data_IF_100913674243
#
_entry.id   IF_100913674243
#
_cell.length_a   1.000
_cell.length_b   1.000
_cell.length_c   1.000
_cell.angle_alpha   90.00
_cell.angle_beta   90.00
_cell.angle_gamma   90.00
#
_symmetry.space_group_name_H-M   'P 1'
#
loop_
_entity.id
_entity.type
_entity.pdbx_description
1 polymer ?
#
# COMPACT_ATOMS: atom_id res chain seq x y z
N UNK A 1 -27.92 -11.96 -4.64
CA UNK A 1 -26.63 -12.78 -4.22
C UNK A 1 -26.48 -14.14 -4.89
N UNK A 2 -26.24 -14.02 -6.45
CA UNK A 2 -26.20 -15.07 -7.33
C UNK A 2 -25.12 -15.17 -7.88
N UNK A 3 -24.10 -14.33 -7.79
CA UNK A 3 -22.64 -14.92 -8.60
C UNK A 3 -21.86 -15.68 -7.82
N UNK A 4 -21.32 -15.73 -6.48
CA UNK A 4 -20.77 -16.90 -5.79
C UNK A 4 -21.27 -18.31 -6.22
N UNK A 5 -22.07 -18.64 -6.37
CA UNK A 5 -22.61 -20.22 -6.63
C UNK A 5 -21.76 -20.56 -8.20
N UNK A 6 -21.77 -19.68 -8.99
CA UNK A 6 -21.34 -20.24 -10.21
C UNK A 6 -19.94 -20.65 -10.42
N UNK A 7 -19.04 -20.08 -9.75
CA UNK A 7 -17.87 -20.65 -10.02
C UNK A 7 -17.63 -22.15 -9.14
N UNK A 8 -18.07 -22.24 -8.16
CA UNK A 8 -17.77 -23.39 -7.32
C UNK A 8 -18.63 -24.85 -7.92
N UNK A 9 -19.61 -24.24 -8.89
CA UNK A 9 -20.42 -25.37 -9.84
C UNK A 9 -19.80 -25.75 -11.09
N UNK A 10 -19.25 -24.64 -11.82
CA UNK A 10 -18.41 -24.65 -13.14
C UNK A 10 -17.04 -25.57 -12.41
N UNK A 11 -16.58 -25.33 -11.59
CA UNK A 11 -15.03 -26.19 -11.00
C UNK A 11 -15.57 -27.40 -10.73
N UNK A 12 -16.73 -28.09 -9.86
CA UNK A 12 -17.01 -29.42 -10.18
C UNK A 12 -17.18 -30.33 -11.68
N UNK A 13 -17.89 -29.96 -11.86
CA UNK A 13 -18.23 -30.43 -13.79
C UNK A 13 -17.02 -30.29 -14.46
N UNK A 14 -16.03 -29.70 -14.29
CA UNK A 14 -14.98 -30.31 -15.02
C UNK A 14 -13.94 -31.18 -13.92
N UNK A 15 -13.99 -31.11 -12.70
CA UNK A 15 -13.18 -32.04 -12.41
C UNK A 15 -13.91 -33.53 -12.19
N UNK A 16 -15.74 -33.63 -12.77
CA UNK A 16 -15.85 -34.61 -12.98
C UNK A 16 -16.03 -35.23 -14.25
N UNK A 17 -15.19 -34.54 -15.03
CA UNK A 17 -15.10 -34.85 -16.77
C UNK A 17 -16.31 -34.83 -17.24
N UNK A 18 -17.32 -33.49 -17.53
CA UNK A 18 -18.42 -33.21 -18.06
C UNK A 18 -17.83 -32.20 -19.11
N UNK A 19 -18.60 -32.68 -20.62
CA UNK A 19 -17.63 -31.89 -21.23
C UNK A 19 -19.08 -30.73 -21.92
N UNK A 20 -18.78 -29.58 -21.73
CA UNK A 20 -19.84 -28.54 -21.97
C UNK A 20 -21.78 -28.87 -21.40
N UNK A 21 -21.71 -28.20 -20.79
CA UNK A 21 -23.48 -27.61 -20.39
C UNK A 21 -23.70 -26.41 -21.56
N UNK A 22 -25.00 -26.62 -21.76
CA UNK A 22 -25.50 -25.16 -22.06
C UNK A 22 -26.18 -24.14 -21.00
N UNK A 23 -25.51 -22.52 -21.39
CA UNK A 23 -26.04 -22.03 -20.42
C UNK A 23 -27.33 -22.06 -19.65
N UNK A 24 -28.44 -22.45 -20.01
CA UNK A 24 -29.82 -22.54 -19.79
C UNK A 24 -30.38 -23.60 -18.67
N UNK A 25 -29.09 -24.26 -18.59
CA UNK A 25 -29.73 -25.75 -17.44
C UNK A 25 -28.87 -25.08 -16.34
N UNK A 26 -28.04 -24.29 -16.01
CA UNK A 26 -27.05 -23.92 -14.74
C UNK A 26 -27.95 -23.08 -13.72
N UNK A 27 -29.07 -22.05 -14.63
CA UNK A 27 -29.96 -21.26 -13.94
C UNK A 27 -31.16 -22.15 -12.86
N UNK A 28 -31.63 -23.07 -13.52
CA UNK A 28 -32.16 -24.13 -12.16
C UNK A 28 -31.63 -24.45 -10.98
N UNK A 29 -30.20 -24.29 -10.44
CA UNK A 29 -29.96 -24.59 -9.50
C UNK A 29 -29.74 -26.25 -9.40
N UNK A 30 -29.60 -27.28 -10.21
CA UNK A 30 -29.08 -28.91 -9.98
C UNK A 30 -27.99 -29.13 -11.08
N UNK A 31 -27.68 -29.84 -10.57
CA UNK A 31 -26.52 -30.28 -11.40
C UNK A 31 -27.06 -31.98 -11.68
N UNK A 32 -26.97 -32.76 -13.37
CA UNK A 32 -26.96 -33.62 -13.95
C UNK A 32 -25.69 -34.47 -13.88
N UNK A 33 -25.42 -35.57 -13.60
CA UNK A 33 -24.30 -35.64 -13.74
C UNK A 33 -24.78 -37.32 -14.10
N UNK A 34 -23.75 -38.00 -15.53
CA UNK A 34 -24.25 -38.59 -16.04
C UNK A 34 -22.80 -39.55 -15.65
N UNK A 35 -22.74 -40.90 -15.04
CA UNK A 35 -21.96 -41.78 -14.18
C UNK A 35 -21.47 -42.82 -15.58
N UNK A 36 -20.30 -42.52 -15.76
CA UNK A 36 -19.78 -43.76 -16.75
C UNK A 36 -20.15 -44.94 -16.32
N UNK A 37 -20.67 -45.65 -17.29
CA UNK A 37 -21.26 -46.86 -17.32
C UNK A 37 -22.89 -47.70 -16.54
N UNK A 38 -23.71 -46.05 -16.61
CA UNK A 38 -24.96 -46.55 -16.04
C UNK A 38 -25.85 -46.06 -17.40
N UNK A 39 -26.45 -47.39 -17.97
CA UNK A 39 -27.28 -47.63 -19.09
C UNK A 39 -28.71 -47.26 -18.80
N UNK A 40 -29.24 -46.30 -17.70
CA UNK A 40 -30.75 -45.70 -17.81
C UNK A 40 -30.53 -44.05 -17.78
N UNK A 41 -32.32 -43.45 -18.02
CA UNK A 41 -32.53 -42.31 -18.02
C UNK A 41 -31.55 -41.46 -16.97
N UNK A 42 -31.00 -40.54 -17.24
CA UNK A 42 -30.35 -39.58 -16.32
C UNK A 42 -31.48 -38.66 -15.75
N UNK A 43 -31.40 -38.49 -14.43
CA UNK A 43 -31.82 -38.05 -13.35
C UNK A 43 -31.43 -36.90 -12.70
N UNK A 44 -32.02 -35.42 -12.49
CA UNK A 44 -31.27 -34.50 -11.65
C UNK A 44 -30.88 -34.51 -10.52
N UNK A 45 -29.63 -34.37 -9.98
CA UNK A 45 -29.03 -34.64 -8.30
C UNK A 45 -29.04 -32.73 -8.03
N UNK A 46 -30.09 -32.51 -6.76
CA UNK A 46 -29.71 -31.86 -6.33
C UNK A 46 -28.91 -31.63 -4.93
N UNK A 47 -28.34 -30.41 -5.02
CA UNK A 47 -27.16 -30.29 -4.40
C UNK A 47 -27.56 -29.24 -2.86
N UNK A 48 -28.02 -29.94 -1.67
CA UNK A 48 -27.90 -29.11 -0.59
C UNK A 48 -27.33 -29.52 0.52
N UNK A 49 -26.40 -28.28 1.67
CA UNK A 49 -26.04 -28.48 2.21
C UNK A 49 -24.29 -28.03 2.21
N UNK A 50 -24.31 -26.95 2.46
CA UNK A 50 -22.49 -26.42 2.60
C UNK A 50 -22.73 -26.50 4.23
N UNK A 51 -21.78 -27.96 4.95
CA UNK A 51 -20.90 -27.27 6.27
C UNK A 51 -19.35 -26.97 6.42
N UNK A 52 -19.07 -25.92 6.79
CA UNK A 52 -17.91 -25.42 6.49
C UNK A 52 -17.59 -25.68 7.86
N UNK A 53 -16.60 -27.01 8.07
CA UNK A 53 -15.91 -27.41 9.33
C UNK A 53 -14.54 -27.01 9.37
N UNK A 54 -13.82 -26.03 10.23
CA UNK A 54 -12.65 -25.50 10.05
C UNK A 54 -11.82 -26.55 11.62
N UNK A 55 -11.72 -26.97 11.41
CA UNK A 55 -10.76 -27.55 12.33
C UNK A 55 -9.46 -28.24 11.86
N UNK A 56 -8.69 -27.25 11.95
CA UNK A 56 -6.69 -27.40 12.33
C UNK A 56 -6.35 -27.60 10.22
N UNK A 57 -5.63 -26.84 9.98
CA UNK A 57 -4.20 -27.06 9.07
C UNK A 57 -4.75 -27.05 7.29
N UNK A 58 -4.72 -26.32 6.97
CA UNK A 58 -4.70 -25.99 5.46
C UNK A 58 -6.04 -26.87 4.31
N UNK A 59 -6.74 -26.33 4.13
CA UNK A 59 -7.38 -25.65 2.67
C UNK A 59 -8.21 -27.13 2.42
N UNK A 60 -8.52 -28.41 3.09
CA UNK A 60 -9.79 -29.55 2.90
C UNK A 60 -11.33 -29.15 3.07
N UNK A 61 -11.89 -28.65 1.91
CA UNK A 61 -13.52 -28.80 1.84
C UNK A 61 -14.09 -29.72 2.02
N UNK A 62 -14.60 -30.35 2.85
CA UNK A 62 -15.70 -31.49 2.38
C UNK A 62 -17.08 -31.35 2.15
N UNK A 63 -17.35 -31.79 1.17
CA UNK A 63 -18.91 -31.27 0.91
C UNK A 63 -19.84 -32.79 0.94
N UNK A 64 -20.80 -32.58 1.74
CA UNK A 64 -22.33 -33.53 2.01
C UNK A 64 -23.16 -33.42 0.73
N UNK A 65 -23.09 -34.40 0.01
CA UNK A 65 -24.04 -34.69 -0.80
C UNK A 65 -25.05 -35.23 -0.30
N UNK A 66 -26.48 -34.62 -0.46
CA UNK A 66 -27.88 -35.66 0.30
C UNK A 66 -28.57 -34.94 -0.83
N UNK A 67 -29.24 -36.86 -1.21
CA UNK A 67 -30.34 -36.93 -2.23
C UNK A 67 -31.55 -36.63 -2.00
N UNK A 68 -32.02 -35.46 -2.29
CA UNK A 68 -33.67 -35.15 -1.80
C UNK A 68 -34.48 -34.94 -3.07
N UNK A 69 -35.00 -35.86 -3.50
CA UNK A 69 -36.18 -35.56 -4.64
C UNK A 69 -37.57 -36.54 -3.77
N UNK A 70 -38.91 -35.40 -4.12
CA UNK A 70 -39.74 -35.29 -3.64
C UNK A 70 -40.46 -36.42 -3.59
N UNK A 71 -40.14 -37.16 -4.52
CA UNK A 71 -41.13 -38.66 -5.60
C UNK A 71 -40.56 -40.32 -5.51
N UNK A 72 -39.48 -40.28 -4.28
CA UNK A 72 -39.16 -41.63 -3.51
C UNK A 72 -39.21 -41.09 -2.34
N UNK A 73 -40.19 -42.12 -1.70
CA UNK A 73 -40.08 -42.23 -0.08
C UNK A 73 -39.30 -42.69 0.44
N UNK A 74 -38.89 -41.99 1.37
CA UNK A 74 -37.97 -41.85 2.83
C UNK A 74 -37.49 -43.38 2.97
N UNK A 75 -36.80 -44.11 2.12
CA UNK A 75 -35.87 -45.08 2.25
C UNK A 75 -34.25 -44.36 2.39
N UNK A 76 -33.91 -45.05 3.57
CA UNK A 76 -32.23 -44.73 4.09
C UNK A 76 -31.81 -45.10 2.82
N UNK A 77 -30.39 -44.56 2.19
CA UNK A 77 -29.69 -45.38 0.94
C UNK A 77 -28.46 -45.89 2.36
N UNK A 78 -28.37 -47.27 2.17
CA UNK A 78 -27.73 -48.20 3.08
C UNK A 78 -26.54 -48.17 2.73
N UNK A 79 -25.96 -47.88 1.79
CA UNK A 79 -24.56 -48.15 1.55
C UNK A 79 -23.71 -46.88 1.10
N UNK A 80 -23.34 -45.72 1.98
CA UNK A 80 -22.37 -44.85 1.64
C UNK A 80 -20.82 -45.85 1.60
N UNK A 81 -19.81 -45.61 0.09
CA UNK A 81 -18.70 -45.40 0.28
C UNK A 81 -18.11 -43.86 0.58
N UNK A 82 -17.61 -43.59 1.49
CA UNK A 82 -16.79 -42.49 1.43
C UNK A 82 -16.04 -42.09 0.66
N UNK A 83 -16.07 -41.62 -0.64
CA UNK A 83 -15.33 -41.48 -1.81
C UNK A 83 -14.57 -39.93 -1.22
N UNK A 84 -13.25 -39.97 -0.90
CA UNK A 84 -12.11 -38.88 -0.42
C UNK A 84 -12.04 -38.43 -1.52
N UNK A 85 -12.43 -37.31 -2.66
CA UNK A 85 -11.54 -36.93 -4.11
C UNK A 85 -10.21 -35.84 -3.17
N UNK A 86 -9.07 -36.46 -3.17
CA UNK A 86 -8.00 -35.69 -2.87
C UNK A 86 -7.67 -34.99 -4.07
N UNK A 87 -8.37 -33.11 -4.30
CA UNK A 87 -8.18 -32.84 -5.53
C UNK A 87 -6.77 -31.55 -4.86
N UNK A 88 -5.80 -31.99 -5.59
CA UNK A 88 -4.59 -30.60 -5.44
C UNK A 88 -5.20 -29.26 -6.26
N UNK A 89 -5.72 -28.34 -5.62
CA UNK A 89 -5.97 -27.01 -6.32
C UNK A 89 -4.79 -26.39 -6.65
N UNK A 90 -3.84 -26.90 -7.51
CA UNK A 90 -2.72 -26.06 -7.83
C UNK A 90 -3.41 -24.54 -8.42
N UNK A 91 -3.21 -23.56 -7.83
CA UNK A 91 -3.60 -22.30 -7.75
C UNK A 91 -2.83 -21.75 -9.37
N UNK A 92 -2.99 -22.43 -10.14
CA UNK A 92 -2.14 -21.81 -11.03
C UNK A 92 -2.95 -20.21 -11.89
N UNK A 93 -2.37 -19.33 -11.08
CA UNK A 93 -2.67 -17.94 -11.36
C UNK A 93 -2.19 -17.85 -12.79
N UNK A 94 -3.10 -17.69 -13.63
CA UNK A 94 -2.65 -17.60 -15.34
C UNK A 94 -1.74 -16.47 -15.49
N UNK A 95 -0.65 -17.26 -16.05
CA UNK A 95 0.75 -16.13 -16.02
C UNK A 95 0.48 -14.91 -16.98
N UNK A 96 0.49 -13.85 -16.61
CA UNK A 96 0.07 -12.58 -17.45
C UNK A 96 0.21 -12.75 -18.92
N UNK A 97 -0.17 -12.16 -19.52
CA UNK A 97 -0.19 -12.32 -20.99
C UNK A 97 1.57 -11.30 -21.46
N UNK A 98 1.94 -11.82 -21.85
CA UNK A 98 3.21 -11.42 -22.19
C UNK A 98 3.03 -10.34 -23.38
N UNK A 99 2.43 -8.92 -22.77
CA UNK A 99 2.51 -7.98 -23.61
C UNK A 99 3.72 -7.27 -24.16
N UNK A 100 4.17 -7.19 -25.09
CA UNK A 100 5.60 -6.63 -24.80
C UNK A 100 5.44 -5.36 -24.67
N UNK A 101 6.63 -5.51 -23.37
CA UNK A 101 6.64 -3.75 -22.74
C UNK A 101 7.17 -2.83 -23.76
N UNK A 102 6.52 -1.50 -23.83
CA UNK A 102 6.68 -0.36 -24.90
C UNK A 102 8.04 -0.22 -24.84
N UNK A 103 8.51 0.02 -26.22
CA UNK A 103 10.07 0.25 -26.45
C UNK A 103 10.47 1.21 -25.53
N UNK A 104 9.75 2.27 -25.27
CA UNK A 104 10.03 3.80 -24.66
C UNK A 104 10.61 3.11 -23.45
N UNK A 105 12.04 3.20 -22.71
CA UNK A 105 12.36 3.66 -21.62
C UNK A 105 11.06 3.82 -20.47
N UNK A 106 10.36 3.24 -19.43
CA UNK A 106 9.66 4.32 -18.75
C UNK A 106 10.17 5.08 -17.89
N UNK A 107 9.20 6.55 -18.34
CA UNK A 107 9.41 7.52 -17.47
C UNK A 107 10.17 7.73 -16.11
N UNK A 108 11.01 8.74 -16.22
CA UNK A 108 11.72 8.39 -14.90
C UNK A 108 10.74 9.15 -13.77
N UNK A 109 10.64 8.50 -12.29
CA UNK A 109 10.29 8.35 -11.49
C UNK A 109 11.21 8.90 -10.68
N UNK A 110 10.34 9.59 -9.48
CA UNK A 110 10.69 10.54 -8.44
C UNK A 110 10.27 9.45 -7.00
N UNK A 111 11.27 8.91 -6.27
CA UNK A 111 10.87 7.61 -5.36
C UNK A 111 11.34 9.09 -4.25
N UNK A 112 10.03 9.58 -3.93
CA UNK A 112 10.42 10.11 -2.37
C UNK A 112 10.03 9.49 -0.89
N UNK A 113 11.08 9.03 0.02
CA UNK A 113 10.87 8.61 1.05
C UNK A 113 10.89 9.51 2.14
N UNK A 114 9.95 9.36 2.90
CA UNK A 114 10.59 10.03 4.10
C UNK A 114 11.59 9.51 5.41
N UNK A 115 12.21 10.44 6.36
CA UNK A 115 13.56 9.85 6.94
C UNK A 115 12.55 8.72 8.28
N UNK A 116 13.06 7.65 8.45
CA UNK A 116 13.31 6.81 9.87
C UNK A 116 12.24 7.64 11.05
N UNK A 117 12.12 7.32 12.16
CA UNK A 117 11.53 7.41 13.07
C UNK A 117 12.74 8.57 13.93
N UNK A 118 12.97 10.05 13.88
CA UNK A 118 13.68 10.42 15.34
C UNK A 118 13.43 10.50 16.73
N UNK A 119 14.66 10.45 17.36
CA UNK A 119 13.78 10.60 18.94
C UNK A 119 13.16 11.47 19.08
N UNK A 120 12.41 12.84 18.25
CA UNK A 120 11.50 14.15 18.29
C UNK A 120 10.42 13.50 18.06
N UNK A 121 10.42 12.36 17.22
CA UNK A 121 9.15 11.79 16.69
C UNK A 121 8.44 10.84 18.09
N UNK A 122 8.94 10.36 18.40
CA UNK A 122 8.92 9.89 19.61
C UNK A 122 8.46 10.38 20.81
N UNK A 123 9.12 11.14 21.20
CA UNK A 123 8.42 12.94 22.24
C UNK A 123 7.45 12.95 21.51
N UNK A 124 6.49 13.20 20.61
CA UNK A 124 5.86 13.91 19.86
C UNK A 124 6.32 15.69 19.49
N UNK A 125 7.53 16.14 19.82
CA UNK A 125 8.04 17.22 19.66
C UNK A 125 8.07 17.74 17.87
N UNK A 126 7.89 19.20 17.61
CA UNK A 126 7.90 19.62 16.37
C UNK A 126 9.36 20.07 16.38
N UNK A 127 9.60 19.65 15.07
CA UNK A 127 11.22 19.34 14.81
C UNK A 127 11.57 20.88 13.61
N UNK A 128 11.02 20.49 12.64
CA UNK A 128 11.25 21.64 11.56
C UNK A 128 12.68 21.44 11.70
N UNK A 129 13.57 22.52 11.03
CA UNK A 129 14.97 22.14 10.96
C UNK A 129 15.85 22.40 12.07
N UNK A 130 15.35 21.63 13.42
CA UNK A 130 16.19 20.94 14.76
C UNK A 130 16.07 19.88 13.97
N UNK A 131 18.03 19.29 14.72
CA UNK A 131 18.09 18.63 13.95
C UNK A 131 18.57 17.10 14.77
N UNK A 132 17.48 16.39 15.20
CA UNK A 132 17.49 15.15 16.07
C UNK A 132 17.73 13.94 15.47
N UNK A 133 18.75 12.93 15.29
CA UNK A 133 19.38 12.20 15.51
C UNK A 133 17.74 11.12 15.04
N UNK A 134 18.28 9.93 14.39
CA UNK A 134 17.33 8.92 13.97
C UNK A 134 17.34 8.07 15.67
N UNK A 135 16.06 7.51 15.99
CA UNK A 135 15.88 6.47 17.05
C UNK A 135 16.68 5.02 16.27
N UNK A 136 16.42 4.09 17.32
CA UNK A 136 16.78 2.80 17.36
C UNK A 136 15.50 2.21 16.20
N UNK A 137 14.12 2.49 16.16
CA UNK A 137 13.45 1.97 15.39
C UNK A 137 13.33 2.88 13.98
N UNK A 138 14.02 4.25 14.05
CA UNK A 138 13.92 4.85 13.15
C UNK A 138 15.24 3.82 11.73
N UNK A 139 16.20 3.57 12.48
CA UNK A 139 17.44 3.13 11.98
C UNK A 139 17.20 1.80 10.94
N UNK A 140 15.98 1.22 11.98
CA UNK A 140 15.32 -0.56 11.71
C UNK A 140 14.72 -0.42 10.39
N UNK A 141 13.90 0.93 10.61
CA UNK A 141 12.87 1.07 9.58
C UNK A 141 13.82 1.54 8.11
N UNK A 142 14.74 2.12 8.09
CA UNK A 142 15.70 2.50 6.87
C UNK A 142 16.35 1.19 6.60
N UNK A 143 16.64 0.59 7.73
CA UNK A 143 17.64 -0.84 7.40
C UNK A 143 16.28 -1.93 6.15
N UNK A 144 15.27 -2.06 6.68
CA UNK A 144 14.09 -2.65 6.18
C UNK A 144 13.66 -2.02 4.76
N UNK A 145 13.91 -0.84 4.84
CA UNK A 145 13.54 -0.23 3.46
C UNK A 145 14.82 -0.50 2.46
N UNK A 146 16.40 -0.18 3.08
CA UNK A 146 17.12 -0.64 2.35
C UNK A 146 17.02 -2.30 1.51
N UNK A 147 16.59 -3.06 2.39
CA UNK A 147 16.69 -4.51 2.06
C UNK A 147 15.81 -4.95 0.78
N UNK A 148 14.54 -3.63 0.88
CA UNK A 148 13.59 -3.60 -0.25
C UNK A 148 13.88 -2.65 -1.37
N UNK A 149 14.46 -2.14 -1.16
CA UNK A 149 15.26 -1.42 -2.39
C UNK A 149 16.74 -1.98 -3.44
N UNK A 150 17.41 -2.64 -2.45
CA UNK A 150 18.60 -3.17 -2.69
C UNK A 150 18.76 -4.30 -3.93
N UNK A 151 17.76 -4.47 -4.48
CA UNK A 151 17.69 -4.97 -6.07
C UNK A 151 17.14 -3.57 -7.05
N UNK A 152 16.91 -2.80 -7.10
CA UNK A 152 16.64 -1.79 -7.88
C UNK A 152 17.81 -0.88 -8.53
N UNK A 153 17.53 -0.49 -9.29
CA UNK A 153 18.68 0.76 -9.87
C UNK A 153 18.02 1.80 -10.11
N UNK A 154 18.85 2.61 -9.55
CA UNK A 154 18.60 4.61 -9.56
C UNK A 154 19.56 5.37 -10.49
N UNK A 155 19.31 6.54 -10.88
CA UNK A 155 20.08 7.40 -11.89
C UNK A 155 20.50 8.45 -10.81
N UNK A 156 20.11 8.56 -9.52
CA UNK A 156 20.68 9.36 -8.28
C UNK A 156 20.00 9.59 -7.63
N UNK A 157 20.92 9.85 -6.17
CA UNK A 157 20.37 9.74 -5.20
C UNK A 157 20.44 10.82 -4.26
N UNK A 158 19.63 11.73 -3.83
CA UNK A 158 19.67 12.99 -3.07
C UNK A 158 19.25 12.97 -1.83
N UNK A 159 19.42 13.52 -0.88
CA UNK A 159 18.64 13.64 0.69
C UNK A 159 18.99 14.93 1.19
N UNK A 160 17.96 15.38 2.16
CA UNK A 160 17.82 16.46 2.95
C UNK A 160 19.11 16.34 3.72
N UNK A 161 19.68 17.67 3.95
CA UNK A 161 21.68 17.52 4.81
C UNK A 161 20.61 17.16 6.30
N UNK A 162 19.60 17.32 6.58
CA UNK A 162 19.28 17.08 7.77
C UNK A 162 19.65 15.49 8.71
N UNK A 163 20.07 15.16 9.72
CA UNK A 163 20.60 14.45 10.59
C UNK A 163 19.84 13.36 9.91
N UNK A 164 18.74 13.25 10.38
CA UNK A 164 17.16 11.98 10.60
C UNK A 164 17.63 11.59 8.63
N UNK A 165 17.07 12.57 7.68
CA UNK A 165 16.91 12.47 6.58
C UNK A 165 18.65 12.10 6.00
N UNK A 166 19.54 12.17 6.48
CA UNK A 166 20.96 12.50 5.49
C UNK A 166 21.54 10.59 6.02
N UNK A 167 21.23 10.32 7.42
CA UNK A 167 21.23 8.76 7.84
C UNK A 167 20.13 7.82 7.31
N UNK A 168 19.09 8.17 7.34
CA UNK A 168 18.46 7.46 6.34
C UNK A 168 18.59 6.81 5.10
N UNK A 169 18.91 8.09 4.36
CA UNK A 169 19.97 8.25 2.96
C UNK A 169 20.97 7.10 3.11
N UNK A 170 21.93 7.40 3.98
CA UNK A 170 23.29 6.72 3.83
C UNK A 170 23.11 5.63 4.22
N UNK A 171 22.12 4.60 5.18
CA UNK A 171 21.89 3.28 5.05
C UNK A 171 21.07 2.90 3.69
N UNK A 172 20.29 3.13 3.38
CA UNK A 172 19.28 3.17 1.86
C UNK A 172 20.95 2.77 1.39
N UNK A 173 21.50 3.88 0.59
CA UNK A 173 22.77 3.92 -0.14
C UNK A 173 23.55 2.78 -0.12
N UNK A 174 24.19 2.38 1.40
CA UNK A 174 24.94 0.97 1.27
C UNK A 174 24.00 -0.02 0.82
N UNK A 175 22.49 -0.17 0.47
CA UNK A 175 22.44 -1.22 -0.01
C UNK A 175 21.89 -1.16 -1.59
N UNK A 176 21.80 0.38 -2.12
CA UNK A 176 21.79 0.42 -3.44
C UNK A 176 22.96 0.96 -4.46
N UNK A 177 24.21 0.85 -3.52
CA UNK A 177 25.33 0.82 -4.01
C UNK A 177 25.48 2.58 -4.45
N UNK A 178 24.95 3.18 -3.48
CA UNK A 178 24.84 5.14 -4.52
C UNK A 178 24.65 5.97 -3.01
N UNK A 179 25.95 6.35 -2.96
CA UNK A 179 26.03 7.90 -1.79
C UNK A 179 25.20 8.58 -2.02
N UNK A 180 24.21 9.37 -0.85
CA UNK A 180 23.35 10.20 -1.19
C UNK A 180 23.97 11.72 -1.21
N UNK A 181 23.57 12.28 -2.12
CA UNK A 181 23.55 13.81 -2.67
C UNK A 181 23.03 14.93 -1.27
N UNK A 182 23.81 15.58 -0.70
CA UNK A 182 23.07 16.64 0.32
C UNK A 182 22.27 17.99 -0.65
N UNK A 183 21.28 17.96 -0.10
CA UNK A 183 20.35 18.71 -1.07
C UNK A 183 19.45 20.07 0.10
N UNK A 184 20.18 21.20 0.59
CA UNK A 184 19.34 21.59 1.38
C UNK A 184 18.47 22.59 1.28
N UNK A 185 17.82 21.96 -0.46
CA UNK A 185 16.40 22.86 -0.83
C UNK A 185 15.58 21.39 -0.39
N UNK A 186 15.86 20.50 0.04
CA UNK A 186 14.69 19.43 0.57
C UNK A 186 14.86 19.22 2.17
N UNK A 187 15.41 20.30 2.81
CA UNK A 187 14.89 20.07 4.20
C UNK A 187 13.67 20.39 4.47
N UNK A 188 13.08 20.29 5.76
CA UNK A 188 11.39 20.31 6.32
C UNK A 188 11.38 22.15 6.33
N UNK A 189 10.25 22.30 6.37
CA UNK A 189 9.71 23.28 6.30
C UNK A 189 10.65 24.06 8.39
N UNK A 190 10.67 25.47 7.78
CA UNK A 190 11.41 25.89 9.32
C UNK A 190 10.10 26.11 10.25
N UNK A 191 10.10 25.88 10.80
CA UNK A 191 8.90 26.03 12.13
C UNK A 191 8.90 26.84 13.45
N UNK A 192 10.09 27.96 13.24
CA UNK A 192 10.86 29.03 14.23
C UNK A 192 10.19 28.76 15.51
N UNK A 193 9.61 29.40 16.11
CA UNK A 193 9.43 29.37 17.39
C UNK A 193 8.66 28.17 18.02
N UNK A 194 8.11 27.14 16.89
CA UNK A 194 7.46 26.24 17.35
C UNK A 194 8.44 24.85 17.77
N UNK A 195 9.73 25.09 16.82
CA UNK A 195 10.57 24.15 17.25
C UNK A 195 10.90 23.83 18.05
N UNK A 196 11.05 22.67 18.60
CA UNK A 196 11.70 21.76 20.09
C UNK A 196 10.38 21.96 20.91
N UNK A 197 9.35 22.38 20.58
CA UNK A 197 7.95 22.16 21.76
C UNK A 197 6.46 21.21 21.08
N UNK A 198 6.27 20.51 21.94
CA UNK A 198 4.86 19.46 22.24
C UNK A 198 3.95 20.80 21.84
N UNK A 199 3.17 19.76 21.36
CA UNK A 199 1.67 20.47 20.82
C UNK A 199 0.87 21.32 21.73
N UNK A 200 1.29 20.43 23.41
CA UNK A 200 0.33 21.32 24.71
C UNK A 200 1.27 22.26 25.37
N UNK A 201 2.64 22.45 24.87
CA UNK A 201 3.46 23.49 25.25
C UNK A 201 2.97 24.74 24.00
N UNK A 202 2.66 24.33 23.21
CA UNK A 202 2.34 25.22 22.00
C UNK A 202 1.03 26.00 22.17
N UNK A 203 0.55 25.37 22.77
CA UNK A 203 -1.40 25.29 22.80
C UNK A 203 -1.02 26.71 24.37
N UNK A 204 -0.29 26.26 24.89
CA UNK A 204 -0.04 27.11 26.15
C UNK A 204 0.77 28.69 26.08
N UNK A 205 1.56 28.48 25.47
CA UNK A 205 2.43 29.56 25.16
C UNK A 205 2.16 30.50 23.80
N UNK A 206 1.12 29.86 22.42
CA UNK A 206 0.74 30.89 21.54
C UNK A 206 -1.05 30.23 21.25
N UNK A 207 -1.54 30.27 22.65
CA UNK A 207 -3.10 29.48 21.92
C UNK A 207 -3.70 30.61 20.79
N UNK A 208 -3.88 31.69 20.70
CA UNK A 208 -4.27 32.30 19.32
C UNK A 208 -3.98 31.70 18.02
N UNK A 209 -2.65 31.49 17.95
CA UNK A 209 -1.87 30.96 16.94
C UNK A 209 -2.54 29.57 16.61
N UNK A 210 -2.73 28.83 17.64
CA UNK A 210 -2.68 27.42 17.74
C UNK A 210 -4.08 26.99 17.49
N UNK A 211 -5.05 27.87 18.47
CA UNK A 211 -6.51 27.71 18.07
C UNK A 211 -6.32 28.43 16.54
N UNK A 212 -6.00 29.09 15.65
CA UNK A 212 -5.92 29.74 13.95
C UNK A 212 -5.71 28.18 13.70
N UNK A 213 -4.23 27.68 13.77
CA UNK A 213 -3.96 26.15 13.26
C UNK A 213 -4.90 25.32 13.25
N UNK A 214 -5.68 25.10 14.68
CA UNK A 214 -6.67 23.93 14.52
C UNK A 214 -7.68 24.38 13.63
N UNK A 215 -8.02 25.16 14.03
CA UNK A 215 -9.40 25.77 12.73
C UNK A 215 -9.00 25.64 11.28
N UNK A 216 -7.81 26.29 10.83
CA UNK A 216 -7.07 26.36 9.70
C UNK A 216 -5.98 26.25 9.43
N UNK A 217 -5.43 24.99 9.22
CA UNK A 217 -3.77 24.92 8.64
C UNK A 217 -3.05 26.45 8.44
N UNK A 218 -2.22 26.69 8.74
CA UNK A 218 -1.58 27.61 7.72
C UNK A 218 -0.25 27.94 8.45
N UNK A 219 0.80 27.50 7.64
CA UNK A 219 2.32 27.92 8.15
C UNK A 219 2.73 29.16 7.96
N UNK A 220 2.12 30.27 7.73
CA UNK A 220 2.28 31.45 7.95
C UNK A 220 1.62 32.12 9.31
N UNK A 221 0.74 31.20 10.23
CA UNK A 221 0.54 31.31 11.46
C UNK A 221 1.84 31.31 12.50
N UNK A 222 3.08 30.58 12.08
CA UNK A 222 3.72 29.95 12.58
C UNK A 222 4.83 31.33 13.05
N UNK A 223 5.33 31.96 14.12
CA UNK A 223 5.86 32.90 14.28
C UNK A 223 7.50 32.48 14.19
N UNK A 224 8.00 33.17 13.37
CA UNK A 224 9.70 33.30 13.02
C UNK A 224 9.89 32.19 12.22
N UNK A 225 8.66 31.33 11.63
CA UNK A 225 8.89 29.97 10.45
C UNK A 225 8.77 30.60 9.32
N UNK A 226 9.46 29.85 8.41
CA UNK A 226 9.52 29.94 6.73
C UNK A 226 7.96 29.91 6.77
N UNK A 227 7.87 30.92 5.35
CA UNK A 227 6.62 31.16 4.68
C UNK A 227 6.11 30.24 3.94
N UNK A 228 4.56 30.15 3.52
CA UNK A 228 4.57 28.67 2.83
C UNK A 228 4.56 29.33 1.63
N UNK A 229 4.48 30.10 1.04
CA UNK A 229 5.10 30.65 -0.67
C UNK A 229 6.86 30.18 -1.28
N UNK A 230 7.51 30.96 0.31
CA UNK A 230 9.00 30.25 0.33
C UNK A 230 9.49 29.02 0.14
N UNK A 231 7.96 27.88 1.53
CA UNK A 231 8.71 26.21 0.70
C UNK A 231 8.19 26.34 -0.41
N UNK A 232 6.91 26.39 -0.60
CA UNK A 232 6.68 25.83 -1.97
C UNK A 232 7.60 26.11 -3.21
N UNK A 233 7.79 27.06 -3.01
CA UNK A 233 8.86 27.46 -4.05
C UNK A 233 10.15 26.77 -4.13
N UNK A 234 10.88 26.85 -2.74
CA UNK A 234 12.16 26.09 -2.92
C UNK A 234 11.94 24.45 -3.24
N UNK A 235 11.00 24.08 -2.23
CA UNK A 235 10.38 22.69 -2.61
C UNK A 235 10.42 22.33 -4.19
N UNK A 236 9.38 23.33 -4.90
CA UNK A 236 9.37 22.93 -5.78
C UNK A 236 10.41 23.02 -6.70
N UNK A 237 11.56 24.23 -6.96
CA UNK A 237 12.27 24.18 -8.03
C UNK A 237 13.10 23.12 -7.82
N UNK A 238 13.16 22.56 -6.31
CA UNK A 238 14.21 21.28 -6.10
C UNK A 238 13.96 20.06 -7.57
N UNK A 239 12.37 19.81 -7.14
CA UNK A 239 11.76 18.63 -7.59
C UNK A 239 12.33 19.02 -9.15
N UNK A 240 11.59 20.42 -9.42
CA UNK A 240 12.22 20.34 -11.07
C UNK A 240 13.02 20.40 -11.67
N UNK A 241 14.01 20.53 -10.31
CA UNK A 241 15.87 20.97 -10.92
C UNK A 241 16.11 18.83 -10.98
N UNK A 242 15.79 18.40 -10.34
CA UNK A 242 16.21 16.73 -10.39
C UNK A 242 15.80 16.33 -11.25
N UNK A 243 13.97 15.97 -11.43
CA UNK A 243 13.64 15.72 -12.81
C UNK A 243 14.28 16.27 -14.25
N UNK A 244 14.33 17.77 -14.11
CA UNK A 244 15.33 17.93 -15.54
C UNK A 244 16.83 17.57 -15.43
N UNK A 245 17.54 17.55 -14.64
CA UNK A 245 18.46 16.39 -14.48
C UNK A 245 18.45 15.02 -14.83
N UNK A 246 17.46 14.56 -14.63
CA UNK A 246 17.28 13.06 -14.87
C UNK A 246 15.67 12.57 -15.52
N UNK A 247 16.28 12.19 -16.92
CA UNK A 247 15.31 12.06 -18.05
C UNK A 247 14.94 10.19 -18.04
N UNK A 248 15.86 9.94 -17.51
CA UNK A 248 15.71 8.36 -17.77
C UNK A 248 16.16 7.79 -16.10
N UNK A 249 15.33 6.55 -15.38
CA UNK A 249 15.94 6.25 -14.58
C UNK A 249 15.56 6.56 -13.24
N UNK A 250 14.84 5.41 -12.43
CA UNK A 250 14.64 6.40 -10.82
C UNK A 250 15.36 7.25 -10.40
N UNK A 251 14.80 8.23 -9.60
CA UNK A 251 15.33 9.27 -8.85
C UNK A 251 15.10 8.80 -7.29
N UNK A 252 16.45 8.98 -6.44
CA UNK A 252 15.51 8.35 -5.03
C UNK A 252 16.00 9.67 -4.46
N UNK A 253 14.82 10.27 -3.71
CA UNK A 253 14.96 11.38 -2.28
C UNK A 253 14.14 10.95 -1.42
N UNK A 254 15.60 11.35 -0.77
CA UNK A 254 14.87 11.22 0.99
C UNK A 254 15.13 12.39 1.55
N UNK A 255 13.41 12.65 2.40
CA UNK A 255 13.25 14.09 2.56
C UNK A 255 12.25 13.96 3.95
N UNK A 256 11.21 14.90 4.04
CA UNK A 256 10.56 15.08 5.49
C UNK A 256 9.01 14.98 5.10
N UNK A 257 8.12 15.03 5.89
CA UNK A 257 6.45 14.91 5.60
C UNK A 257 5.94 16.06 4.79
N UNK A 258 6.36 17.61 5.63
CA UNK A 258 6.11 18.05 4.81
C UNK A 258 6.49 18.65 3.33
N UNK A 259 7.47 18.16 2.98
CA UNK A 259 8.05 18.37 1.27
C UNK A 259 7.49 17.31 0.66
N UNK A 260 7.26 16.18 1.12
CA UNK A 260 6.54 15.60 0.62
C UNK A 260 4.53 15.86 0.21
N UNK A 261 4.21 16.71 1.03
CA UNK A 261 3.03 16.91 1.26
C UNK A 261 3.12 18.06 -0.10
N UNK A 262 4.04 18.57 -0.38
CA UNK A 262 4.19 19.85 -1.28
C UNK A 262 4.42 19.45 -2.46
N UNK A 263 5.26 18.41 -2.71
CA UNK A 263 4.97 17.33 -3.87
C UNK A 263 3.72 17.10 -4.21
N UNK A 264 3.19 16.42 -3.20
CA UNK A 264 1.61 15.57 -4.04
C UNK A 264 0.72 16.97 -3.74
N UNK A 265 0.39 18.16 -3.20
CA UNK A 265 -0.05 18.98 -3.34
C UNK A 265 -0.04 19.57 -4.74
N UNK A 266 1.23 20.17 -5.41
CA UNK A 266 1.67 20.41 -6.70
C UNK A 266 0.76 19.66 -7.70
N UNK A 267 1.03 18.07 -7.49
CA UNK A 267 0.24 17.15 -8.51
C UNK A 267 -1.40 17.76 -8.81
N UNK A 268 -1.56 17.68 -7.57
CA UNK A 268 -3.16 17.86 -7.25
C UNK A 268 -3.51 19.35 -7.89
N UNK A 269 -3.27 20.12 -7.89
CA UNK A 269 -2.79 21.66 -8.32
C UNK A 269 -4.21 22.63 -7.26
N UNK A 270 -3.72 21.62 -6.07
CA UNK A 270 -3.71 22.55 -4.82
C UNK A 270 -2.66 23.10 -3.98
N UNK A 271 -2.86 24.15 -3.10
CA UNK A 271 -1.99 24.56 -1.91
C UNK A 271 -1.93 24.25 -0.92
N UNK A 272 -0.33 23.43 -0.60
CA UNK A 272 0.00 22.77 0.74
C UNK A 272 -0.88 23.48 1.83
N UNK A 273 -0.58 25.19 2.57
CA UNK A 273 -0.88 25.33 3.58
C UNK A 273 -0.80 24.53 5.04
N UNK A 274 -0.10 24.16 5.12
CA UNK A 274 0.41 23.71 5.94
C UNK A 274 -1.27 22.28 6.48
N UNK A 275 -1.68 21.47 5.52
CA UNK A 275 -2.43 20.63 5.67
C UNK A 275 -1.86 19.63 5.25
N UNK A 276 -1.93 18.18 5.89
CA UNK A 276 -1.47 17.05 5.62
C UNK A 276 -2.98 16.25 5.81
N UNK A 277 -3.38 15.89 4.18
CA UNK A 277 -4.29 15.14 3.90
C UNK A 277 -3.93 13.46 3.70
N UNK A 278 -2.30 13.63 3.38
CA UNK A 278 -2.02 12.56 2.70
C UNK A 278 -1.26 11.70 4.08
N UNK A 279 -1.51 10.74 3.95
CA UNK A 279 -0.84 10.08 5.40
C UNK A 279 0.37 9.89 5.14
N UNK A 280 1.93 10.50 5.54
CA UNK A 280 3.44 9.98 4.96
C UNK A 280 3.74 9.60 6.12
N UNK A 281 4.06 8.34 6.46
CA UNK A 281 4.77 7.74 7.63
C UNK A 281 6.27 7.70 8.09
N UNK A 282 6.51 7.26 8.63
CA UNK A 282 8.54 7.26 8.42
C UNK A 282 8.75 6.15 7.18
N UNK A 283 9.57 6.79 7.19
CA UNK A 283 10.33 5.81 6.03
C UNK A 283 9.88 5.33 4.97
N UNK A 284 8.01 6.28 4.84
CA UNK A 284 7.35 5.39 3.59
C UNK A 284 7.82 5.63 2.47
N UNK A 285 7.67 5.52 1.19
CA UNK A 285 7.72 5.28 0.21
C UNK A 285 6.50 6.18 -0.72
N UNK A 286 7.05 6.91 -1.34
CA UNK A 286 5.77 8.01 -2.04
C UNK A 286 6.70 7.94 -3.73
N UNK A 287 5.96 7.37 -4.32
CA UNK A 287 6.23 7.52 -5.92
C UNK A 287 5.31 8.37 -6.95
N UNK A 288 6.60 9.70 -7.34
CA UNK A 288 5.38 10.40 -8.95
C UNK A 288 6.27 9.92 -9.90
N UNK A 289 5.94 9.90 -11.17
CA UNK A 289 5.84 10.07 -12.46
C UNK A 289 5.61 10.66 -13.41
N UNK A 290 6.75 10.45 -14.17
CA UNK A 290 6.76 12.04 -15.39
C UNK A 290 6.01 11.43 -16.41
N UNK A 291 4.65 11.43 -16.71
CA UNK A 291 3.53 10.88 -17.94
C UNK A 291 3.15 11.87 -18.87
N UNK A 292 3.75 12.15 -20.03
CA UNK A 292 3.33 12.81 -21.09
C UNK A 292 3.28 14.35 -20.38
N UNK A 293 4.52 14.65 -20.07
CA UNK A 293 4.60 16.40 -19.38
C UNK A 293 3.92 16.61 -18.61
N UNK A 294 2.85 15.57 -17.70
CA UNK A 294 3.19 16.28 -16.57
C UNK A 294 3.46 15.06 -15.59
N UNK A 295 2.64 15.51 -14.49
CA UNK A 295 3.59 14.34 -13.10
C UNK A 295 2.44 13.87 -12.74
N UNK A 296 2.14 12.56 -12.37
CA UNK A 296 1.31 11.45 -11.81
C UNK A 296 1.46 11.09 -10.48
N UNK A 297 0.83 10.92 -9.45
CA UNK A 297 1.15 10.09 -8.37
C UNK A 297 0.68 8.70 -8.23
N UNK A 298 2.02 8.00 -8.66
CA UNK A 298 2.13 6.43 -9.29
C UNK A 298 1.89 5.29 -7.24
N UNK A 299 2.31 6.54 -6.48
CA UNK A 299 1.87 5.45 -4.78
C UNK A 299 2.33 6.61 -4.13
N UNK A 300 1.51 6.46 -3.50
CA UNK A 300 1.69 7.41 -1.64
C UNK A 300 2.00 6.34 -0.36
N UNK A 301 2.67 6.61 0.48
CA UNK A 301 3.10 6.56 1.64
C UNK A 301 2.76 4.50 1.77
N UNK A 302 3.49 4.04 1.00
CA UNK A 302 3.78 2.42 0.70
C UNK A 302 4.81 2.17 2.31
N UNK A 303 4.62 1.45 2.82
CA UNK A 303 5.03 0.58 4.00
C UNK A 303 5.20 -0.70 4.05
N UNK A 304 5.07 -1.55 3.23
CA UNK A 304 4.76 -3.09 2.72
C UNK A 304 5.94 -3.15 3.68
N UNK A 305 7.18 -3.08 3.57
CA UNK A 305 8.12 -3.31 4.09
C UNK A 305 8.68 -3.35 5.81
N UNK A 306 7.52 -2.54 5.98
CA UNK A 306 7.60 -2.22 7.75
C UNK A 306 6.53 -3.73 8.38
N UNK A 307 7.38 -3.80 9.75
CA UNK A 307 6.88 -4.93 10.76
C UNK A 307 5.39 -3.98 11.06
N UNK A 308 4.63 -4.13 11.42
CA UNK A 308 3.54 -3.51 12.18
C UNK A 308 3.59 -2.77 13.58
N UNK A 309 4.88 -3.43 14.48
CA UNK A 309 5.59 -2.45 15.62
C UNK A 309 6.01 -1.47 15.27
N UNK A 310 6.92 -1.25 13.89
CA UNK A 310 7.49 -0.23 12.82
C UNK A 310 6.66 0.82 12.59
N UNK A 311 5.40 0.41 11.64
CA UNK A 311 4.48 1.43 11.58
C UNK A 311 4.14 2.24 12.89
N UNK A 312 4.83 3.53 11.95
CA UNK A 312 4.52 4.64 13.21
C UNK A 312 2.83 5.22 13.10
N UNK A 313 1.96 4.19 14.84
CA UNK A 313 0.53 4.86 14.63
C UNK A 313 0.36 6.39 14.89
N UNK A 314 -0.25 6.53 14.02
CA UNK A 314 -0.91 8.07 14.50
C UNK A 314 -1.99 7.75 15.64
N UNK A 315 -2.03 7.48 16.63
CA UNK A 315 -3.26 8.21 17.55
C UNK A 315 -3.42 9.73 16.84
N UNK A 316 -4.34 10.13 16.80
CA UNK A 316 -4.89 11.14 15.73
C UNK A 316 -4.33 12.03 15.84
N UNK A 317 -3.87 13.29 14.48
CA UNK A 317 -4.40 14.62 14.90
C UNK A 317 -6.10 14.64 14.70
N UNK A 318 -6.36 14.40 15.87
CA UNK A 318 -7.97 14.62 15.92
C UNK A 318 -8.34 13.79 17.20
N UNK A 319 -7.72 14.11 18.62
CA UNK A 319 -8.82 14.12 19.80
C UNK A 319 -7.25 15.38 20.75
N UNK A 320 -8.56 16.21 20.68
CA UNK A 320 -8.70 17.58 21.22
C UNK A 320 -8.14 18.44 20.35
#
# INVERSE_FOLDING_TARGET
MQGAHHGVVAGLAVALGVEKMPEEEVQRGGLAVSIADYEGPCRPLTLSGFENRSKGGFGQRAVRLQRSSPEIGQRPIENWEKVSIGTEIKTARPEPPELPLPDRPAPPRLVLIRHGQSTWNREHRIQGQLDPPLSEDGRRQAELLAARLARRTFAAHFASDLKRAFETAEIIGAAVGMRPVPEAALREIYLGEWEGLRTDEIAARYPEAWARWVEEPDWNIVPGGEREAEFDARVGQAIDQILAQHSRGDVLVVTHGGVIQVALHRVVGKPSRGLFPFRIQNASMTVLERSGGRMVISGVNDVAHLEMSLVTERQGLGDD
#
